data_IF_325961598344
#
_entry.id   IF_325961598344
#
_cell.length_a   1.000
_cell.length_b   1.000
_cell.length_c   1.000
_cell.angle_alpha   90.00
_cell.angle_beta   90.00
_cell.angle_gamma   90.00
#
_symmetry.space_group_name_H-M   'P 1'
#
loop_
_entity.id
_entity.type
_entity.pdbx_description
1 polymer ?
#
# COMPACT_ATOMS: atom_id res chain seq x y z
N UNK A 1 -10.41 10.11 10.11
CA UNK A 1 -10.24 9.86 8.56
C UNK A 1 -8.91 9.20 8.08
N UNK A 2 -8.81 8.71 7.01
CA UNK A 2 -7.66 7.99 6.94
C UNK A 2 -6.41 9.08 5.96
N UNK A 3 -5.65 9.55 6.54
CA UNK A 3 -4.65 10.57 5.77
C UNK A 3 -4.27 10.06 4.42
N UNK A 4 -3.99 10.40 3.68
CA UNK A 4 -3.04 9.96 2.21
C UNK A 4 -2.99 11.24 1.32
N UNK A 5 -1.57 10.84 0.92
CA UNK A 5 -1.15 12.12 -0.37
C UNK A 5 -2.39 12.57 -1.49
N UNK A 6 -2.03 13.85 -2.35
CA UNK A 6 -2.55 14.11 -3.14
C UNK A 6 -2.40 12.85 -4.16
N UNK A 7 -1.59 12.10 -4.33
CA UNK A 7 -1.08 11.14 -5.26
C UNK A 7 -1.76 10.29 -5.42
N UNK A 8 -1.74 9.68 -3.94
CA UNK A 8 -2.66 8.69 -3.46
C UNK A 8 -4.21 8.70 -4.19
N UNK A 9 -4.86 10.06 -3.87
CA UNK A 9 -6.19 9.95 -4.06
C UNK A 9 -6.61 10.15 -5.47
N UNK A 10 -5.53 11.12 -6.28
CA UNK A 10 -5.97 11.27 -7.39
C UNK A 10 -5.30 10.41 -8.67
N UNK A 11 -4.32 9.83 -8.11
CA UNK A 11 -3.70 9.17 -9.06
C UNK A 11 -3.89 7.23 -8.97
N UNK A 12 -3.50 7.13 -8.09
CA UNK A 12 -3.21 5.79 -7.71
C UNK A 12 -4.97 5.32 -7.53
N UNK A 13 -5.64 5.77 -6.70
CA UNK A 13 -7.47 5.23 -6.59
C UNK A 13 -7.99 5.24 -8.19
N UNK A 14 -7.73 6.79 -8.24
CA UNK A 14 -9.24 7.09 -9.92
C UNK A 14 -8.09 6.06 -11.30
N UNK A 15 -6.48 6.15 -11.18
CA UNK A 15 -6.30 5.42 -12.04
C UNK A 15 -6.15 3.65 -11.96
N UNK A 16 -6.22 3.52 -10.81
CA UNK A 16 -6.49 1.85 -10.48
C UNK A 16 -7.60 1.54 -9.87
N UNK A 17 -8.67 1.75 -10.06
CA UNK A 17 -10.19 1.45 -9.57
C UNK A 17 -10.27 0.13 -8.96
N UNK A 18 -9.09 -0.80 -9.42
CA UNK A 18 -9.26 -2.45 -8.78
C UNK A 18 -9.02 -2.45 -7.73
N UNK A 19 -8.14 -1.17 -6.85
CA UNK A 19 -7.29 -1.26 -5.83
C UNK A 19 -8.78 -0.52 -4.97
N UNK A 20 -8.85 -1.58 -3.56
CA UNK A 20 -9.71 -0.99 -2.37
C UNK A 20 -9.18 -0.15 -1.46
N UNK A 21 -9.74 0.67 -1.36
CA UNK A 21 -8.91 1.16 0.38
C UNK A 21 -8.89 0.11 1.40
N UNK A 22 -10.20 -0.49 1.91
CA UNK A 22 -10.08 -1.21 2.53
C UNK A 22 -8.96 -2.56 2.60
N UNK A 23 -8.15 -2.81 1.22
CA UNK A 23 -7.05 -3.66 1.06
C UNK A 23 -5.99 -3.01 1.75
N UNK A 24 -6.03 -1.62 1.20
CA UNK A 24 -4.74 -0.77 1.64
C UNK A 24 -4.86 -0.87 3.45
N UNK A 25 -5.95 -0.41 4.15
CA UNK A 25 -5.81 -0.10 5.38
C UNK A 25 -5.87 -1.41 6.08
N UNK A 26 -5.76 -2.75 5.38
CA UNK A 26 -5.41 -3.94 6.34
C UNK A 26 -4.03 -4.31 6.22
N UNK A 27 -3.27 -3.39 4.97
CA UNK A 27 -1.61 -4.17 4.90
C UNK A 27 -1.27 -2.97 6.31
N UNK A 28 -1.85 -1.80 6.40
CA UNK A 28 -1.15 -1.05 7.73
C UNK A 28 -1.71 -1.86 8.77
N UNK A 29 -2.77 -2.27 9.02
CA UNK A 29 -2.77 -3.19 10.32
C UNK A 29 -2.58 -4.27 10.47
N UNK A 30 -2.09 -4.91 9.26
CA UNK A 30 -1.48 -6.69 9.69
C UNK A 30 -0.60 -7.23 8.53
N UNK A 31 0.62 -6.21 8.33
CA UNK A 31 1.05 -6.35 7.01
C UNK A 31 1.78 -7.63 7.37
N UNK A 32 2.21 -8.65 6.44
CA UNK A 32 2.73 -9.67 6.22
C UNK A 32 4.32 -9.60 6.52
N UNK A 33 4.88 -8.36 6.37
CA UNK A 33 6.39 -7.82 5.88
C UNK A 33 5.92 -6.44 5.69
N UNK A 34 6.67 -5.28 6.56
CA UNK A 34 6.81 -4.37 6.78
C UNK A 34 8.08 -3.75 6.58
N UNK A 35 8.88 -3.04 5.31
CA UNK A 35 10.28 -2.02 5.50
C UNK A 35 10.17 -1.26 5.29
N UNK A 36 11.31 -0.62 5.49
CA UNK A 36 11.37 1.21 5.41
C UNK A 36 12.22 0.81 3.88
N UNK A 37 12.08 2.10 3.16
CA UNK A 37 13.01 2.10 2.16
C UNK A 37 14.05 3.13 2.60
N UNK A 38 15.42 2.87 2.36
CA UNK A 38 16.32 4.30 2.66
C UNK A 38 16.63 4.97 1.65
N UNK A 39 16.23 5.05 0.54
CA UNK A 39 16.46 6.44 -0.19
C UNK A 39 15.93 7.52 0.48
N UNK A 40 14.17 7.02 0.73
CA UNK A 40 13.04 8.35 1.35
C UNK A 40 12.19 8.01 2.16
N UNK A 41 13.06 7.02 3.07
CA UNK A 41 12.09 6.76 4.30
C UNK A 41 10.96 6.40 4.81
N UNK A 42 10.27 5.96 3.38
CA UNK A 42 8.61 5.87 3.20
C UNK A 42 8.69 4.16 3.35
N UNK A 43 7.34 3.62 4.04
CA UNK A 43 7.35 2.57 4.48
C UNK A 43 6.04 1.67 3.54
N UNK A 44 7.22 0.55 3.25
CA UNK A 44 6.45 -0.78 1.93
C UNK A 44 5.48 -1.50 3.69
N UNK A 45 4.03 -1.81 2.88
CA UNK A 45 3.71 -2.63 3.68
C UNK A 45 3.16 -3.93 2.78
N UNK A 46 3.17 -5.07 3.03
CA UNK A 46 2.14 -6.01 1.79
C UNK A 46 1.43 -6.83 2.62
N UNK A 47 0.62 -7.64 2.00
CA UNK A 47 -0.87 -7.94 2.36
C UNK A 47 -1.31 -8.97 1.05
N UNK A 48 -1.69 -9.95 1.88
CA UNK A 48 -2.51 -11.18 0.41
C UNK A 48 -3.83 -10.44 0.00
N UNK A 49 -3.90 -10.44 -0.95
CA UNK A 49 -5.33 -10.01 -0.96
C UNK A 49 -6.07 -11.30 -2.03
N UNK A 50 -6.83 -11.83 -1.75
CA UNK A 50 -7.73 -13.18 -2.19
C UNK A 50 -8.16 -12.65 -3.37
N UNK A 51 -8.89 -11.40 -3.48
CA UNK A 51 -9.97 -11.45 -4.85
C UNK A 51 -8.88 -11.03 -5.47
N UNK A 52 -7.69 -10.43 -6.07
CA UNK A 52 -7.00 -10.51 -7.10
C UNK A 52 -5.58 -11.35 -7.10
N UNK A 53 -5.91 -12.25 -6.27
CA UNK A 53 -4.66 -13.48 -6.52
C UNK A 53 -3.49 -13.08 -6.25
N UNK A 54 -2.80 -11.72 -5.57
CA UNK A 54 -2.02 -10.65 -5.37
C UNK A 54 -1.58 -10.17 -3.88
N UNK A 55 -0.09 -10.68 -4.38
CA UNK A 55 0.23 -9.56 -2.80
C UNK A 55 -0.13 -8.35 -3.24
N UNK A 56 -0.50 -7.56 -2.49
CA UNK A 56 -0.50 -5.72 -2.46
C UNK A 56 0.08 -5.15 -1.79
N UNK A 57 1.28 -4.32 -2.66
CA UNK A 57 2.72 -3.46 -1.63
C UNK A 57 2.00 -1.95 -1.47
N UNK A 58 2.08 -1.52 -0.56
CA UNK A 58 1.39 -0.49 -0.34
C UNK A 58 1.96 0.17 0.81
N UNK A 59 2.76 1.45 0.55
CA UNK A 59 3.61 2.36 0.56
C UNK A 59 2.74 3.46 1.54
N UNK A 60 3.45 4.39 2.55
CA UNK A 60 3.23 4.96 3.36
C UNK A 60 4.34 5.84 3.40
N UNK A 61 3.96 7.24 3.79
CA UNK A 61 5.16 8.38 3.90
C UNK A 61 5.28 7.49 5.44
N UNK A 62 6.74 8.19 5.96
CA UNK A 62 7.50 7.88 6.96
C UNK A 62 6.99 7.49 8.29
N UNK A 63 5.77 8.53 8.47
CA UNK A 63 4.64 8.07 9.58
C UNK A 63 3.85 6.76 9.95
N UNK A 64 4.42 6.22 8.81
CA UNK A 64 3.45 4.93 8.54
C UNK A 64 2.23 4.95 8.46
N UNK A 65 1.63 6.03 8.25
CA UNK A 65 -0.21 6.31 8.10
C UNK A 65 -0.67 7.09 6.79
N UNK A 66 0.19 7.86 6.27
CA UNK A 66 -0.24 8.41 5.32
C UNK A 66 -0.22 7.78 3.81
N UNK A 67 -1.04 7.06 3.30
CA UNK A 67 -0.93 6.36 2.55
C UNK A 67 -0.61 7.25 1.18
N UNK A 68 0.65 6.62 0.34
CA UNK A 68 0.85 7.16 -1.00
C UNK A 68 0.97 6.86 -2.69
N UNK A 69 1.19 5.03 -2.08
CA UNK A 69 0.66 4.55 -3.43
C UNK A 69 0.25 2.64 -2.90
N UNK A 70 0.17 2.46 -4.12
CA UNK A 70 -0.63 0.91 -4.12
C UNK A 70 -0.61 0.28 -5.58
N UNK A 71 0.14 -0.90 -5.46
CA UNK A 71 0.00 -1.82 -6.60
C UNK A 71 0.01 -2.98 -6.48
N UNK A 72 -0.06 -4.16 -7.16
CA UNK A 72 0.28 -5.36 -6.97
C UNK A 72 1.51 -5.77 -7.60
N UNK A 73 2.23 -6.39 -6.24
CA UNK A 73 3.68 -6.84 -6.57
C UNK A 73 3.83 -8.45 -6.89
N UNK A 74 4.22 -8.68 -7.76
CA UNK A 74 4.72 -10.37 -8.28
C UNK A 74 6.16 -10.38 -7.87
N UNK A 75 6.64 -9.79 -7.29
CA UNK A 75 8.18 -9.91 -7.29
C UNK A 75 8.12 -10.34 -5.82
N UNK A 76 7.02 -9.98 -4.41
CA UNK A 76 7.52 -10.43 -3.05
C UNK A 76 6.95 -11.96 -3.17
N UNK A 77 7.94 -11.84 -1.83
CA UNK A 77 8.06 -13.71 -1.38
C UNK A 77 8.06 -13.56 0.08
N UNK A 78 7.00 -14.39 0.22
CA UNK A 78 6.70 -13.92 1.73
C UNK A 78 7.91 -14.47 2.70
#
# INVERSE_FOLDING_TARGET
MQPMTDYFRNDVLEKRPYIKLEWCLEALRKPLRREVQPEDGRIRHWVWVSEIDRYLRVVTLADGVTLHNAFPDRRFKP
#
